data_IF_755032577990
#
_entry.id   IF_755032577990
#
_cell.length_a   1.000
_cell.length_b   1.000
_cell.length_c   1.000
_cell.angle_alpha   90.00
_cell.angle_beta   90.00
_cell.angle_gamma   90.00
#
_symmetry.space_group_name_H-M   'P 1'
#
loop_
_entity.id
_entity.type
_entity.pdbx_description
1 polymer ?
#
# COMPACT_ATOMS: atom_id res chain seq x y z
N UNK A 1 -33.68 6.43 16.95
CA UNK A 1 -34.02 5.60 17.54
C UNK A 1 -35.60 5.93 18.59
N UNK A 2 -35.49 6.27 19.90
CA UNK A 2 -36.86 7.13 20.53
C UNK A 2 -37.33 8.18 19.22
N UNK A 3 -36.85 9.26 18.47
CA UNK A 3 -37.54 9.77 17.56
C UNK A 3 -38.40 8.87 16.57
N UNK A 4 -37.62 7.77 16.12
CA UNK A 4 -38.67 7.13 15.06
C UNK A 4 -39.85 6.18 16.42
N UNK A 5 -39.78 5.47 17.23
CA UNK A 5 -40.57 5.12 18.44
C UNK A 5 -42.02 6.04 18.26
N UNK A 6 -41.64 7.50 18.62
CA UNK A 6 -42.34 8.52 18.65
C UNK A 6 -43.15 9.50 17.59
N UNK A 7 -42.65 8.98 16.53
CA UNK A 7 -43.07 8.86 15.17
C UNK A 7 -44.08 7.49 14.76
N UNK A 8 -43.74 6.55 14.97
CA UNK A 8 -44.21 5.23 14.83
C UNK A 8 -45.56 5.73 15.72
N UNK A 9 -45.48 5.59 17.21
CA UNK A 9 -46.54 6.04 18.02
C UNK A 9 -47.48 7.17 17.62
N UNK A 10 -47.24 8.16 17.08
CA UNK A 10 -48.05 8.90 16.38
C UNK A 10 -49.06 8.76 15.41
N UNK A 11 -48.38 8.46 14.34
CA UNK A 11 -48.76 7.79 12.83
C UNK A 11 -50.01 6.82 13.58
N UNK A 12 -50.06 5.80 14.56
CA UNK A 12 -50.24 4.69 14.56
C UNK A 12 -51.88 5.30 15.62
N UNK A 13 -51.62 6.21 16.44
CA UNK A 13 -52.77 6.76 17.33
C UNK A 13 -53.75 6.90 16.93
N UNK A 14 -54.20 7.24 15.39
CA UNK A 14 -55.59 7.48 15.03
C UNK A 14 -56.06 5.68 14.54
N UNK A 15 -55.41 5.06 14.76
CA UNK A 15 -55.71 3.46 13.89
C UNK A 15 -55.65 2.23 15.22
N UNK A 16 -54.88 2.62 16.43
CA UNK A 16 -55.06 1.82 17.50
C UNK A 16 -55.57 2.18 18.60
N UNK A 17 -55.88 1.23 19.62
CA UNK A 17 -56.95 1.34 20.44
C UNK A 17 -55.24 1.70 21.82
N UNK A 18 -55.82 2.13 23.13
CA UNK A 18 -55.11 2.69 24.33
C UNK A 18 -54.21 0.69 24.32
N UNK A 19 -54.73 -0.02 24.32
CA UNK A 19 -54.24 -1.13 25.10
C UNK A 19 -52.94 -1.29 23.92
N UNK A 20 -53.47 -1.70 22.32
CA UNK A 20 -52.75 -2.05 21.02
C UNK A 20 -51.71 -0.90 21.34
N UNK A 21 -51.85 0.20 21.38
CA UNK A 21 -50.96 1.57 21.60
C UNK A 21 -49.88 1.00 22.25
N UNK A 22 -50.42 0.91 23.67
CA UNK A 22 -49.32 0.24 24.76
C UNK A 22 -48.25 -0.81 24.46
N UNK A 23 -48.83 -2.12 23.92
CA UNK A 23 -48.36 -2.98 23.48
C UNK A 23 -47.15 -2.76 22.20
N UNK A 24 -47.49 -2.21 21.43
CA UNK A 24 -46.99 -1.34 20.22
C UNK A 24 -45.82 -0.97 20.76
N UNK A 25 -45.75 0.05 21.80
CA UNK A 25 -44.48 1.18 22.43
C UNK A 25 -43.92 0.40 23.14
N UNK A 26 -44.48 -0.84 23.84
CA UNK A 26 -43.52 -1.70 23.99
C UNK A 26 -42.35 -2.77 23.78
N UNK A 27 -43.03 -3.17 22.19
CA UNK A 27 -42.64 -3.86 21.31
C UNK A 27 -42.09 -3.70 20.61
N UNK A 28 -42.01 -2.43 20.30
CA UNK A 28 -41.27 -1.47 19.54
C UNK A 28 -39.53 -0.94 20.35
N UNK A 29 -39.97 -0.43 21.63
CA UNK A 29 -39.12 -0.39 22.71
C UNK A 29 -37.84 -1.97 22.52
N UNK A 30 -38.38 -2.77 23.17
CA UNK A 30 -38.18 -3.84 23.14
C UNK A 30 -37.25 -4.11 21.58
N UNK A 31 -37.51 -4.33 20.86
CA UNK A 31 -36.83 -4.36 19.21
C UNK A 31 -36.09 -3.12 19.13
N UNK A 32 -36.29 -2.12 19.39
CA UNK A 32 -35.06 -1.42 19.01
C UNK A 32 -34.52 -0.59 19.68
N UNK A 33 -34.86 -0.49 21.26
CA UNK A 33 -34.07 -0.11 22.40
C UNK A 33 -33.29 -1.19 22.88
N UNK A 34 -33.42 -2.41 22.82
CA UNK A 34 -33.00 -3.46 23.46
C UNK A 34 -32.04 -4.16 22.42
N UNK A 35 -32.07 -3.92 21.03
CA UNK A 35 -31.09 -4.12 20.21
C UNK A 35 -30.17 -3.20 20.26
N UNK A 36 -30.16 -2.47 21.11
CA UNK A 36 -29.06 -1.84 21.45
C UNK A 36 -28.26 -2.36 22.88
N UNK A 37 -29.03 -3.15 23.77
CA UNK A 37 -28.59 -3.81 24.83
C UNK A 37 -28.96 -5.84 24.32
N UNK A 38 -28.73 -6.23 23.33
CA UNK A 38 -28.86 -7.16 22.67
C UNK A 38 -27.33 -7.81 23.21
N UNK A 39 -27.00 -8.32 24.01
CA UNK A 39 -25.19 -9.06 24.75
C UNK A 39 -25.17 -10.04 23.53
N UNK A 40 -24.89 -9.27 22.43
CA UNK A 40 -23.88 -10.20 21.62
C UNK A 40 -22.58 -10.44 22.63
N UNK A 41 -22.16 -11.04 23.03
CA UNK A 41 -20.98 -10.91 23.46
C UNK A 41 -19.42 -10.65 22.72
N UNK A 42 -19.67 -9.42 22.82
CA UNK A 42 -18.59 -8.74 21.22
C UNK A 42 -17.68 -8.32 22.13
N UNK A 43 -16.89 -7.69 21.75
CA UNK A 43 -15.51 -6.87 22.32
C UNK A 43 -16.35 -5.34 22.55
N UNK A 44 -16.10 -5.09 24.18
CA UNK A 44 -16.49 -3.84 24.19
C UNK A 44 -15.50 -2.66 24.10
N UNK A 45 -14.23 -2.73 23.98
CA UNK A 45 -12.89 -2.08 24.00
C UNK A 45 -12.52 -2.17 22.40
N UNK A 46 -11.52 -1.05 22.10
CA UNK A 46 -11.31 -1.36 20.58
C UNK A 46 -10.00 -2.27 20.92
N UNK A 47 -9.28 -1.83 22.10
CA UNK A 47 -8.47 -3.23 22.73
C UNK A 47 -8.72 -4.93 22.53
N UNK A 48 -9.82 -5.18 22.65
CA UNK A 48 -10.41 -6.30 22.41
C UNK A 48 -10.79 -6.28 21.42
N UNK A 49 -11.12 -5.60 20.83
CA UNK A 49 -11.51 -6.15 19.01
C UNK A 49 -10.77 -5.88 18.21
N UNK A 50 -9.64 -5.37 18.70
CA UNK A 50 -7.93 -5.74 17.94
C UNK A 50 -7.71 -7.21 17.60
N UNK A 51 -7.74 -8.23 18.38
CA UNK A 51 -7.19 -9.18 18.20
C UNK A 51 -8.01 -10.11 17.52
N UNK A 52 -9.41 -9.43 17.45
CA UNK A 52 -10.29 -10.41 16.60
C UNK A 52 -10.15 -10.03 15.09
N UNK A 53 -10.13 -8.79 14.85
CA UNK A 53 -9.99 -8.35 13.99
C UNK A 53 -9.27 -8.21 13.12
N UNK A 54 -7.78 -8.63 13.88
CA UNK A 54 -6.45 -8.78 12.96
C UNK A 54 -6.65 -10.32 12.60
N UNK A 55 -6.87 -11.22 13.62
CA UNK A 55 -7.47 -13.07 13.39
C UNK A 55 -8.05 -12.93 12.26
N UNK A 56 -9.32 -12.05 12.12
CA UNK A 56 -10.30 -12.22 10.63
C UNK A 56 -9.18 -11.62 9.51
N UNK A 57 -8.39 -10.76 9.54
CA UNK A 57 -7.78 -10.45 8.39
C UNK A 57 -6.76 -11.28 8.18
N UNK A 58 -6.27 -11.95 9.24
CA UNK A 58 -5.16 -13.39 8.78
C UNK A 58 -5.99 -14.11 7.98
N UNK A 59 -7.28 -14.33 8.24
CA UNK A 59 -7.80 -15.62 7.48
C UNK A 59 -8.33 -15.58 5.78
N UNK A 60 -8.62 -13.87 6.41
CA UNK A 60 -8.97 -13.23 4.32
C UNK A 60 -7.66 -13.11 3.73
N UNK A 61 -6.10 -13.80 4.23
CA UNK A 61 -5.34 -13.40 3.22
C UNK A 61 -4.44 -12.76 3.21
N UNK A 62 -4.57 -11.45 4.30
CA UNK A 62 -4.16 -10.38 4.73
C UNK A 62 -2.16 -10.74 4.94
N UNK A 63 -1.51 -10.14 4.40
CA UNK A 63 -0.24 -9.83 4.83
C UNK A 63 0.22 -9.39 6.27
N UNK A 64 1.22 -10.53 6.91
CA UNK A 64 2.04 -9.94 7.79
C UNK A 64 2.54 -8.59 7.58
N UNK A 65 2.89 -7.77 7.24
CA UNK A 65 3.25 -6.58 6.75
C UNK A 65 1.92 -5.47 7.15
N UNK A 66 1.14 -5.55 6.65
CA UNK A 66 -0.67 -5.47 6.51
C UNK A 66 -0.99 -5.50 8.35
N UNK A 67 -1.19 -6.21 8.64
CA UNK A 67 -1.94 -7.10 9.75
C UNK A 67 -0.73 -5.77 10.60
N UNK A 68 0.44 -5.90 11.17
CA UNK A 68 1.08 -4.97 11.68
C UNK A 68 0.88 -3.69 11.32
N UNK A 69 0.75 -3.01 10.10
CA UNK A 69 0.28 -1.99 10.05
C UNK A 69 -1.26 -1.62 10.61
N UNK A 70 -1.94 -2.66 10.24
CA UNK A 70 -3.28 -2.38 10.91
C UNK A 70 -3.54 -2.46 12.68
N UNK A 71 -2.56 -3.47 13.51
CA UNK A 71 -1.89 -3.71 14.88
C UNK A 71 -1.78 -1.97 15.07
N UNK A 72 -0.54 -1.51 14.85
CA UNK A 72 0.06 -0.24 15.64
C UNK A 72 -0.62 0.69 14.96
N UNK A 73 -1.88 0.70 13.47
CA UNK A 73 -2.71 2.16 13.84
C UNK A 73 -4.20 2.19 15.10
N UNK A 74 -4.32 1.06 14.99
CA UNK A 74 -5.48 0.84 15.90
C UNK A 74 -4.94 0.73 17.05
N UNK A 75 -3.89 -0.07 17.77
CA UNK A 75 -3.91 0.40 18.71
C UNK A 75 -3.34 1.87 19.45
N UNK A 76 -2.73 2.70 18.82
CA UNK A 76 -2.89 3.85 18.95
C UNK A 76 -3.85 4.54 19.21
N UNK A 77 -5.00 4.10 18.21
CA UNK A 77 -6.57 4.86 18.40
C UNK A 77 -7.12 4.45 19.66
N UNK A 78 -6.83 2.95 19.97
CA UNK A 78 -7.32 2.81 21.29
C UNK A 78 -6.80 3.56 22.35
N UNK A 79 -5.90 3.78 22.11
CA UNK A 79 -5.14 4.74 23.62
C UNK A 79 -5.61 6.16 23.57
N UNK A 80 -5.98 6.58 21.86
CA UNK A 80 -6.07 7.82 22.70
C UNK A 80 -8.06 8.35 22.38
N UNK A 81 -8.88 6.89 21.96
CA UNK A 81 -9.93 7.14 22.26
C UNK A 81 -10.75 6.08 22.98
N UNK A 82 -10.56 6.33 24.79
CA UNK A 82 -10.63 5.42 25.78
C UNK A 82 -12.63 5.33 26.04
N UNK A 83 -13.02 4.73 24.78
CA UNK A 83 -14.71 4.78 24.79
C UNK A 83 -15.36 3.91 24.53
N UNK A 84 -16.42 2.95 24.75
CA UNK A 84 -17.17 1.56 24.46
C UNK A 84 -16.81 1.79 23.02
N UNK A 85 -16.73 0.75 22.26
CA UNK A 85 -16.97 0.96 20.59
C UNK A 85 -17.88 1.44 20.08
N UNK A 86 -19.33 0.89 20.83
CA UNK A 86 -20.95 0.93 20.18
C UNK A 86 -21.13 3.02 20.31
N UNK A 87 -20.01 3.38 21.50
CA UNK A 87 -20.05 5.15 21.95
C UNK A 87 -19.41 5.57 20.94
N UNK A 88 -18.66 5.19 20.15
CA UNK A 88 -17.48 5.83 19.38
C UNK A 88 -18.21 7.12 18.03
N UNK A 89 -18.04 8.04 17.74
CA UNK A 89 -19.22 8.61 17.27
C UNK A 89 -18.44 9.12 15.79
N UNK A 90 -19.03 9.70 14.78
CA UNK A 90 -17.67 9.90 14.09
C UNK A 90 -17.23 11.25 13.72
N UNK A 91 -17.46 12.14 15.00
CA UNK A 91 -17.06 13.05 15.45
C UNK A 91 -15.81 13.06 16.28
N UNK A 92 -15.75 12.04 17.09
CA UNK A 92 -14.40 11.67 17.75
C UNK A 92 -13.68 10.95 16.70
N UNK A 93 -13.92 10.52 15.46
CA UNK A 93 -13.36 9.41 14.78
C UNK A 93 -12.58 11.25 13.76
N UNK A 94 -13.34 12.29 13.60
CA UNK A 94 -12.77 13.52 12.93
C UNK A 94 -11.75 14.03 13.87
N UNK A 95 -11.73 14.50 15.18
CA UNK A 95 -10.98 14.73 15.88
C UNK A 95 -9.89 13.98 16.30
N UNK A 96 -9.66 13.20 15.92
CA UNK A 96 -8.85 12.17 16.43
C UNK A 96 -7.79 12.15 14.67
N UNK A 97 -8.48 12.18 13.97
CA UNK A 97 -7.53 12.74 11.98
C UNK A 97 -7.42 13.62 12.09
N UNK A 98 -8.22 15.38 12.90
CA UNK A 98 -7.40 16.39 12.74
C UNK A 98 -6.65 16.59 14.11
N UNK A 99 -6.36 15.99 14.88
CA UNK A 99 -5.30 16.08 16.18
C UNK A 99 -4.10 15.25 15.57
N UNK A 100 -4.40 14.19 15.11
CA UNK A 100 -3.06 13.26 14.35
C UNK A 100 -2.32 13.97 12.99
N UNK A 101 -3.46 15.31 12.26
CA UNK A 101 -2.83 15.82 11.14
C UNK A 101 -2.19 17.32 11.57
N UNK A 102 -2.36 17.60 12.78
CA UNK A 102 -1.63 19.18 13.50
C UNK A 102 -0.58 19.01 13.81
N UNK A 103 0.06 18.06 13.72
CA UNK A 103 1.28 17.77 14.28
C UNK A 103 2.55 18.22 13.31
N UNK A 104 2.10 18.97 12.10
CA UNK A 104 2.65 18.98 10.74
C UNK A 104 3.13 18.19 10.50
N UNK A 105 3.75 17.05 10.95
CA UNK A 105 4.95 16.23 10.71
C UNK A 105 4.25 14.85 9.84
N UNK A 106 2.81 15.20 9.64
CA UNK A 106 2.37 13.80 8.91
C UNK A 106 1.53 14.50 7.65
N UNK A 107 1.90 13.69 6.65
CA UNK A 107 1.25 14.24 5.48
C UNK A 107 -0.17 13.76 5.72
N UNK A 108 -0.87 14.09 4.69
CA UNK A 108 -2.49 14.32 4.06
C UNK A 108 -2.75 12.33 4.13
N UNK A 109 -1.51 12.03 2.94
CA UNK A 109 -1.32 10.50 2.40
C UNK A 109 -1.31 9.72 3.74
N UNK A 110 -0.48 10.08 4.70
CA UNK A 110 -0.84 9.22 5.84
C UNK A 110 -1.83 9.27 6.69
N UNK A 111 -2.65 10.62 7.13
CA UNK A 111 -3.71 10.33 7.52
C UNK A 111 -4.91 10.16 6.61
N UNK A 112 -5.01 9.59 5.58
CA UNK A 112 -5.66 9.10 4.77
C UNK A 112 -5.57 7.70 4.88
N UNK A 113 -4.42 7.00 4.76
CA UNK A 113 -4.27 5.71 5.51
C UNK A 113 -4.28 4.98 6.44
N UNK A 114 -4.62 5.90 7.55
CA UNK A 114 -4.97 6.11 9.49
C UNK A 114 -6.59 5.70 9.29
N UNK A 115 -7.11 6.59 8.67
CA UNK A 115 -8.65 6.64 7.96
C UNK A 115 -8.82 5.72 7.47
N UNK A 116 -8.26 4.73 6.25
CA UNK A 116 -8.94 3.64 5.64
C UNK A 116 -8.30 2.69 6.43
N UNK A 117 -7.89 2.42 7.41
CA UNK A 117 -7.17 1.18 8.87
C UNK A 117 -8.83 1.21 9.34
N UNK A 118 -9.13 2.76 9.88
CA UNK A 118 -9.76 2.73 10.83
C UNK A 118 -11.38 2.27 10.43
N UNK A 119 -11.84 2.66 8.85
CA UNK A 119 -12.65 2.85 7.68
C UNK A 119 -12.81 0.80 7.84
N UNK A 120 -11.42 0.25 7.52
CA UNK A 120 -11.63 -1.28 7.60
C UNK A 120 -12.31 -2.10 8.45
N UNK A 121 -11.41 -1.52 9.97
CA UNK A 121 -12.25 -2.05 11.34
C UNK A 121 -13.20 -2.08 11.34
N UNK A 122 -13.79 -0.47 11.51
CA UNK A 122 -15.57 -0.16 11.92
C UNK A 122 -16.66 -0.89 10.71
N UNK A 123 -15.95 -0.95 9.64
CA UNK A 123 -16.74 -1.99 8.76
C UNK A 123 -16.86 -3.13 8.69
N UNK A 124 -16.08 -4.27 9.25
CA UNK A 124 -15.58 -5.17 9.83
C UNK A 124 -16.50 -5.43 11.11
N UNK A 125 -16.41 -4.31 12.08
CA UNK A 125 -17.39 -4.20 13.66
C UNK A 125 -19.20 -4.11 13.08
N UNK A 126 -19.42 -3.30 11.80
CA UNK A 126 -20.13 -3.18 11.42
C UNK A 126 -21.39 -4.95 11.00
N UNK A 127 -20.26 -5.48 9.40
CA UNK A 127 -20.77 -6.75 9.15
C UNK A 127 -20.55 -7.81 10.24
N UNK A 128 -19.83 -7.98 11.49
CA UNK A 128 -20.11 -8.61 12.77
C UNK A 128 -21.22 -8.39 13.70
N UNK A 129 -22.15 -6.97 13.46
CA UNK A 129 -23.09 -7.23 14.24
C UNK A 129 -22.71 -6.66 15.63
N UNK A 130 -21.15 -6.59 16.05
CA UNK A 130 -20.57 -5.27 17.53
C UNK A 130 -21.34 -3.93 17.21
N UNK A 131 -21.45 -3.24 16.30
CA UNK A 131 -21.81 -2.12 15.82
C UNK A 131 -22.84 -1.76 14.95
N UNK A 132 -23.94 -1.25 15.19
CA UNK A 132 -25.11 -0.81 14.07
C UNK A 132 -24.50 -0.53 12.74
N UNK A 133 -23.65 0.50 13.47
CA UNK A 133 -23.11 1.61 11.50
C UNK A 133 -21.56 1.93 12.34
N UNK A 134 -20.84 1.90 11.30
CA UNK A 134 -19.75 2.48 11.02
C UNK A 134 -19.47 3.83 11.55
N UNK A 135 -19.44 4.46 12.27
CA UNK A 135 -18.89 5.91 12.35
C UNK A 135 -18.14 6.88 11.28
N UNK A 136 -17.10 5.93 10.32
CA UNK A 136 -16.43 5.83 9.79
C UNK A 136 -16.98 6.08 8.03
N UNK A 137 -18.14 5.72 7.92
CA UNK A 137 -18.97 5.63 6.77
C UNK A 137 -19.13 7.13 5.90
N UNK A 138 -19.23 8.15 6.78
CA UNK A 138 -19.29 9.31 6.44
C UNK A 138 -18.04 10.29 6.27
N UNK A 139 -16.64 9.75 6.76
CA UNK A 139 -15.55 10.60 6.51
C UNK A 139 -14.80 10.19 4.97
N UNK A 140 -15.32 10.83 4.00
CA UNK A 140 -14.81 11.03 3.04
C UNK A 140 -13.38 10.71 2.95
N UNK A 141 -12.84 10.43 1.85
CA UNK A 141 -11.27 10.29 1.60
C UNK A 141 -10.67 11.61 1.69
N UNK A 142 -9.71 11.88 2.42
CA UNK A 142 -8.95 13.54 1.86
C UNK A 142 -8.44 13.27 0.63
N UNK A 143 -8.74 14.67 0.36
CA UNK A 143 -8.22 14.74 -1.14
C UNK A 143 -6.84 15.36 -0.68
N UNK A 144 -5.70 14.87 -1.56
CA UNK A 144 -4.78 15.01 -1.74
C UNK A 144 -4.07 15.23 -3.07
N UNK A 145 -3.37 16.37 -3.38
CA UNK A 145 -2.84 16.81 -4.93
C UNK A 145 -1.88 15.46 -5.34
N UNK A 146 -2.05 15.35 -6.74
CA UNK A 146 -1.36 14.09 -7.58
C UNK A 146 -0.33 15.36 -7.84
N UNK A 147 1.23 15.19 -7.17
CA UNK A 147 2.31 15.94 -7.14
C UNK A 147 3.07 14.49 -8.33
N UNK A 148 3.60 15.02 -9.13
CA UNK A 148 4.11 14.14 -10.46
C UNK A 148 5.58 14.13 -9.01
N UNK A 149 5.92 12.66 -9.19
CA UNK A 149 7.42 12.18 -8.15
C UNK A 149 8.49 12.39 -9.32
N UNK A 150 9.36 12.89 -8.89
CA UNK A 150 10.59 12.77 -10.26
C UNK A 150 11.36 11.68 -10.53
N UNK A 151 11.52 11.75 -11.80
CA UNK A 151 12.35 10.40 -12.44
C UNK A 151 14.01 10.75 -11.87
N UNK A 152 15.29 9.73 -12.25
CA UNK A 152 16.24 10.14 -12.62
C UNK A 152 16.18 10.53 -14.50
N UNK A 153 17.55 11.30 -14.38
CA UNK A 153 17.77 11.81 -15.87
C UNK A 153 18.99 10.81 -16.06
N UNK A 154 19.37 10.80 -17.22
CA UNK A 154 20.21 9.67 -17.84
C UNK A 154 21.78 9.83 -17.15
N UNK A 155 22.12 11.15 -16.80
CA UNK A 155 22.97 11.55 -16.38
C UNK A 155 23.09 11.25 -14.73
N UNK A 156 21.77 11.36 -13.94
CA UNK A 156 21.87 10.77 -12.55
C UNK A 156 22.00 9.49 -12.55
N UNK A 157 21.85 8.27 -13.53
CA UNK A 157 21.67 7.13 -13.51
C UNK A 157 23.20 7.03 -14.00
N UNK A 158 23.71 7.88 -14.59
CA UNK A 158 25.35 7.15 -14.71
C UNK A 158 26.36 7.73 -13.61
N UNK A 159 26.11 9.25 -12.92
CA UNK A 159 26.68 9.51 -11.51
C UNK A 159 26.81 8.49 -10.61
N UNK A 160 25.38 7.88 -10.59
CA UNK A 160 24.66 6.98 -9.54
C UNK A 160 26.05 5.35 -10.17
N UNK A 161 26.26 4.82 -11.04
CA UNK A 161 26.96 4.41 -11.67
C UNK A 161 28.38 4.52 -11.43
N UNK A 162 28.59 5.54 -11.40
CA UNK A 162 30.33 6.17 -11.02
C UNK A 162 30.59 6.18 -9.68
N UNK A 163 29.79 6.29 -9.24
CA UNK A 163 29.56 6.47 -7.39
C UNK A 163 29.96 5.00 -6.65
N UNK A 164 29.81 3.87 -7.65
CA UNK A 164 29.29 2.47 -7.21
C UNK A 164 31.07 1.65 -7.15
N UNK A 165 31.74 2.09 -6.01
CA UNK A 165 32.62 1.47 -5.52
C UNK A 165 33.17 -0.11 -5.49
N UNK A 166 31.59 -0.80 -5.61
CA UNK A 166 31.37 -2.33 -5.34
C UNK A 166 30.91 -2.67 -6.74
N UNK A 167 31.43 -4.05 -7.44
CA UNK A 167 30.85 -4.47 -8.42
C UNK A 167 29.33 -5.13 -8.17
N UNK A 168 28.90 -5.67 -6.75
CA UNK A 168 27.90 -5.73 -6.38
C UNK A 168 26.64 -4.58 -6.42
N UNK A 169 27.17 -3.16 -5.98
CA UNK A 169 26.49 -2.44 -6.20
C UNK A 169 25.96 -1.98 -7.39
N UNK A 170 26.99 -1.92 -8.42
CA UNK A 170 26.98 -1.82 -9.96
C UNK A 170 25.71 -2.35 -10.42
N UNK A 171 26.13 -3.89 -10.31
CA UNK A 171 25.50 -4.73 -10.43
C UNK A 171 23.63 -4.50 -10.03
N UNK A 172 23.59 -4.31 -8.95
CA UNK A 172 22.07 -4.02 -8.06
C UNK A 172 21.31 -2.82 -8.67
N UNK A 173 22.81 -1.50 -9.54
CA UNK A 173 21.81 -0.85 -9.65
C UNK A 173 21.28 -0.64 -11.08
N UNK A 174 22.10 -1.30 -12.11
CA UNK A 174 21.73 -1.83 -13.31
C UNK A 174 20.41 -2.72 -13.94
N UNK A 175 20.56 -3.93 -12.54
CA UNK A 175 19.58 -4.53 -12.72
C UNK A 175 17.90 -3.82 -12.07
N UNK A 176 17.89 -2.75 -11.00
CA UNK A 176 16.77 -2.10 -11.05
C UNK A 176 16.47 -0.81 -12.43
N UNK A 177 17.47 0.08 -12.65
CA UNK A 177 17.30 0.48 -13.89
C UNK A 177 16.60 -0.03 -15.04
N UNK A 178 17.13 -1.40 -15.49
CA UNK A 178 16.57 -1.77 -16.54
C UNK A 178 15.56 -3.09 -16.47
N UNK A 179 15.49 -3.35 -15.29
CA UNK A 179 14.21 -4.29 -15.03
C UNK A 179 12.98 -3.77 -14.41
N UNK A 180 12.85 -2.62 -13.24
CA UNK A 180 12.18 -1.71 -12.56
C UNK A 180 11.45 -2.74 -11.53
N UNK A 181 12.15 -3.99 -11.18
CA UNK A 181 11.72 -4.91 -10.00
C UNK A 181 11.47 -3.95 -8.81
N UNK A 182 10.61 -4.83 -8.41
CA UNK A 182 10.46 -4.21 -7.30
C UNK A 182 11.26 -4.46 -6.29
N UNK A 183 11.96 -3.74 -4.97
CA UNK A 183 12.89 -4.40 -4.02
C UNK A 183 12.71 -6.00 -3.43
N UNK A 184 11.19 -5.75 -2.80
CA UNK A 184 11.17 -7.33 -2.34
C UNK A 184 11.24 -7.83 -3.38
N UNK A 185 11.44 -8.11 -4.97
CA UNK A 185 11.38 -8.98 -5.68
C UNK A 185 13.03 -9.68 -5.83
N UNK A 186 13.64 -8.21 -6.00
CA UNK A 186 14.81 -7.84 -5.69
C UNK A 186 15.68 -8.79 -4.96
N UNK A 187 15.61 -8.81 -3.71
CA UNK A 187 15.93 -9.65 -2.74
C UNK A 187 15.93 -10.98 -2.53
N UNK A 188 14.57 -11.14 -3.07
CA UNK A 188 13.77 -13.08 -3.25
C UNK A 188 14.75 -13.38 -4.25
N UNK A 189 15.41 -12.67 -5.36
CA UNK A 189 16.02 -13.68 -6.35
C UNK A 189 17.09 -14.30 -5.82
N UNK A 190 17.12 -15.43 -6.50
CA UNK A 190 18.67 -16.66 -6.63
C UNK A 190 19.32 -16.46 -7.63
N UNK A 191 20.05 -16.81 -7.76
CA UNK A 191 21.15 -17.19 -8.51
C UNK A 191 20.64 -17.59 -10.40
N UNK A 192 19.72 -18.98 -9.49
CA UNK A 192 19.39 -19.65 -11.00
C UNK A 192 18.12 -19.35 -11.92
N UNK A 193 17.47 -18.04 -11.27
CA UNK A 193 16.52 -17.74 -11.42
C UNK A 193 16.72 -16.26 -12.23
N UNK A 194 18.15 -16.16 -13.11
CA UNK A 194 18.30 -15.28 -13.68
C UNK A 194 18.80 -16.23 -14.99
N UNK A 195 17.99 -16.04 -16.17
CA UNK A 195 18.65 -16.62 -17.53
C UNK A 195 19.73 -15.68 -17.97
N UNK A 196 20.88 -15.65 -18.55
CA UNK A 196 21.89 -14.96 -19.41
C UNK A 196 22.06 -15.03 -20.59
N UNK A 197 21.47 -15.65 -21.03
CA UNK A 197 21.54 -15.62 -22.56
C UNK A 197 20.56 -15.32 -22.71
N UNK A 198 19.07 -15.59 -22.46
CA UNK A 198 17.75 -14.49 -22.83
C UNK A 198 17.86 -13.09 -22.24
N UNK A 199 18.48 -12.69 -21.14
CA UNK A 199 18.89 -11.92 -20.24
C UNK A 199 17.53 -11.11 -19.79
N UNK A 200 16.78 -12.55 -19.06
CA UNK A 200 15.65 -12.39 -18.32
C UNK A 200 15.48 -13.13 -17.19
N UNK A 201 14.82 -12.78 -16.45
CA UNK A 201 14.72 -13.17 -15.08
C UNK A 201 13.19 -13.28 -14.47
N UNK A 202 13.26 -14.58 -13.78
CA UNK A 202 11.45 -15.07 -13.24
C UNK A 202 11.39 -14.26 -11.63
N UNK A 203 10.18 -13.15 -11.56
CA UNK A 203 10.37 -12.30 -10.44
C UNK A 203 9.01 -13.09 -9.75
N UNK A 204 8.93 -13.30 -8.49
CA UNK A 204 7.34 -13.49 -7.67
C UNK A 204 6.96 -12.20 -6.77
N UNK A 205 5.97 -12.22 -7.58
CA UNK A 205 4.57 -10.57 -6.81
C UNK A 205 3.90 -11.24 -5.77
N UNK A 206 3.11 -10.20 -5.52
CA UNK A 206 2.36 -10.10 -4.51
C UNK A 206 1.00 -11.34 -4.82
N UNK A 207 0.90 -12.51 -3.59
CA UNK A 207 -0.38 -13.51 -4.21
C UNK A 207 0.52 -14.44 -5.05
N UNK A 208 1.78 -14.25 -5.08
CA UNK A 208 2.60 -15.77 -5.96
C UNK A 208 2.59 -15.90 -7.24
N UNK A 209 2.44 -14.50 -7.64
CA UNK A 209 2.39 -14.29 -9.28
C UNK A 209 3.38 -14.32 -9.90
N UNK A 210 3.97 -15.01 -10.84
CA UNK A 210 5.57 -14.92 -11.30
C UNK A 210 5.19 -13.83 -12.38
N UNK A 211 5.86 -13.24 -12.63
CA UNK A 211 6.44 -12.51 -14.34
C UNK A 211 7.80 -12.93 -14.94
N UNK A 212 8.22 -12.43 -15.75
CA UNK A 212 9.08 -12.43 -16.16
C UNK A 212 9.37 -10.81 -16.73
N UNK A 213 10.77 -10.74 -16.63
CA UNK A 213 11.54 -9.11 -16.43
C UNK A 213 12.45 -9.43 -17.17
N UNK A 214 12.91 -8.79 -18.22
CA UNK A 214 14.11 -8.21 -18.54
C UNK A 214 15.37 -7.70 -18.52
N UNK A 215 16.18 -7.47 -18.98
CA UNK A 215 17.69 -6.97 -18.25
C UNK A 215 18.33 -6.48 -19.27
N UNK A 216 19.31 -5.59 -19.72
CA UNK A 216 20.05 -4.86 -20.53
C UNK A 216 21.41 -5.67 -20.79
N UNK A 217 22.45 -5.53 -21.91
CA UNK A 217 23.36 -6.16 -21.69
C UNK A 217 24.35 -5.79 -20.73
N UNK A 218 24.06 -4.23 -20.17
CA UNK A 218 25.12 -3.44 -18.69
C UNK A 218 24.89 -4.27 -17.77
N UNK A 219 23.44 -4.45 -17.15
CA UNK A 219 23.66 -5.44 -16.23
C UNK A 219 23.89 -6.72 -16.21
N UNK A 220 23.57 -7.41 -17.77
CA UNK A 220 24.39 -8.84 -17.73
C UNK A 220 25.23 -8.80 -17.40
N UNK A 221 26.59 -8.14 -17.99
CA UNK A 221 27.72 -7.52 -17.74
C UNK A 221 28.40 -7.67 -16.54
N UNK A 222 27.59 -6.28 -15.68
CA UNK A 222 27.72 -6.68 -14.56
C UNK A 222 27.52 -7.58 -13.33
N UNK A 223 26.40 -7.80 -13.47
CA UNK A 223 25.78 -9.19 -12.96
C UNK A 223 26.69 -10.50 -13.05
N UNK A 224 27.64 -10.37 -14.15
CA UNK A 224 28.42 -11.66 -14.30
C UNK A 224 29.79 -11.57 -13.66
N UNK A 225 30.10 -10.35 -13.67
CA UNK A 225 31.01 -9.55 -13.03
C UNK A 225 31.20 -9.82 -11.38
N UNK A 226 29.72 -9.50 -10.73
CA UNK A 226 29.63 -9.62 -9.39
C UNK A 226 29.52 -10.84 -8.92
N UNK A 227 28.95 -12.03 -9.90
CA UNK A 227 28.99 -13.46 -9.45
C UNK A 227 30.27 -13.96 -9.51
N UNK A 228 31.08 -13.40 -10.25
CA UNK A 228 32.73 -14.07 -10.27
C UNK A 228 33.67 -13.64 -8.92
N UNK A 229 32.76 -12.83 -8.51
CA UNK A 229 33.93 -12.40 -7.45
C UNK A 229 33.42 -13.17 -6.12
N UNK A 230 32.41 -13.45 -5.89
CA UNK A 230 31.70 -14.43 -5.03
C UNK A 230 32.52 -15.47 -4.84
N UNK A 231 32.72 -15.80 -3.60
CA UNK A 231 33.42 -17.31 -2.96
C UNK A 231 32.31 -17.95 -2.16
N UNK A 232 31.32 -17.30 -1.84
CA UNK A 232 30.10 -17.86 -0.83
C UNK A 232 28.92 -18.68 -1.81
N UNK A 233 28.34 -20.30 -1.04
CA UNK A 233 27.48 -21.20 -1.60
C UNK A 233 26.63 -20.74 -1.38
N UNK A 234 25.76 -19.19 -0.87
CA UNK A 234 24.77 -18.83 -0.73
C UNK A 234 24.02 -18.84 -2.31
N UNK A 235 22.51 -19.37 -2.24
CA UNK A 235 22.00 -19.31 -3.76
C UNK A 235 21.66 -17.90 -3.63
N UNK A 236 21.15 -16.82 -3.04
CA UNK A 236 20.98 -15.92 -3.23
C UNK A 236 21.60 -14.84 -4.25
N UNK A 237 20.97 -14.12 -5.14
CA UNK A 237 21.44 -13.44 -5.76
C UNK A 237 22.43 -12.42 -5.66
N UNK A 238 22.20 -11.56 -4.56
CA UNK A 238 22.38 -10.42 -3.85
C UNK A 238 22.51 -10.88 -2.69
N UNK A 239 23.69 -10.71 -1.74
CA UNK A 239 24.18 -11.21 -0.34
C UNK A 239 25.03 -9.54 0.25
N UNK A 240 25.20 -9.79 1.62
CA UNK A 240 25.64 -8.63 2.08
C UNK A 240 27.43 -8.79 1.64
N UNK A 241 27.84 -7.94 2.15
CA UNK A 241 29.64 -7.65 1.98
C UNK A 241 30.57 -7.99 2.86
N UNK A 242 29.65 -8.32 3.80
CA UNK A 242 30.44 -9.47 5.08
C UNK A 242 30.14 -10.38 5.26
N UNK A 243 31.13 -11.54 6.48
CA UNK A 243 30.49 -12.90 6.71
C UNK A 243 29.47 -12.64 7.62
N UNK A 244 28.53 -13.19 7.90
CA UNK A 244 28.27 -15.11 6.85
C UNK A 244 27.68 -14.57 5.26
N UNK A 245 27.95 -13.89 4.97
CA UNK A 245 27.22 -13.33 3.47
C UNK A 245 25.99 -13.52 3.41
N UNK A 246 24.79 -12.83 4.49
CA UNK A 246 23.41 -13.64 4.34
C UNK A 246 23.24 -12.82 3.58
N UNK A 247 21.44 -12.95 2.47
CA UNK A 247 20.96 -12.46 1.82
C UNK A 247 20.66 -11.44 1.96
N UNK A 248 20.88 -10.56 1.01
CA UNK A 248 20.65 -8.84 1.40
C UNK A 248 18.97 -8.70 1.46
N UNK A 249 18.86 -7.94 2.74
CA UNK A 249 17.57 -7.29 2.53
C UNK A 249 17.19 -6.34 2.12
N UNK A 250 15.73 -5.77 2.19
CA UNK A 250 15.22 -4.55 1.81
C UNK A 250 16.03 -3.50 2.94
N UNK A 251 16.19 -3.29 4.11
CA UNK A 251 16.59 -2.21 4.15
C UNK A 251 18.42 -2.38 3.90
N UNK A 252 18.76 -3.00 3.89
CA UNK A 252 20.22 -2.93 3.28
C UNK A 252 20.38 -2.70 2.04
N UNK A 253 19.61 -2.87 0.77
CA UNK A 253 19.26 -2.37 -0.51
C UNK A 253 19.00 -0.90 0.07
N UNK A 254 18.00 -0.45 0.75
CA UNK A 254 17.60 0.78 0.99
C UNK A 254 18.84 1.86 1.66
N UNK A 255 19.35 1.39 2.68
CA UNK A 255 20.54 1.98 3.07
C UNK A 255 21.60 2.09 1.83
N UNK A 256 22.18 1.26 1.22
CA UNK A 256 22.40 1.30 0.29
C UNK A 256 22.79 2.38 -0.74
N UNK A 257 21.42 2.07 -1.52
CA UNK A 257 21.12 3.26 -2.52
C UNK A 257 21.23 4.43 -1.62
N UNK A 258 20.42 5.12 -0.91
CA UNK A 258 20.75 6.13 0.23
C UNK A 258 22.18 6.73 0.27
N UNK A 259 23.42 5.35 0.63
CA UNK A 259 24.64 5.97 0.50
C UNK A 259 24.80 6.67 -0.87
N UNK A 260 24.32 5.90 -1.54
CA UNK A 260 25.11 6.24 -2.99
C UNK A 260 24.87 7.55 -3.67
N UNK A 261 23.31 7.75 -2.92
CA UNK A 261 22.91 8.81 -3.29
C UNK A 261 23.35 9.99 -3.02
N UNK A 262 24.00 9.59 -1.36
CA UNK A 262 24.69 11.05 -0.90
C UNK A 262 26.30 11.37 -1.49
N UNK A 263 26.84 9.96 -1.56
CA UNK A 263 27.59 10.18 -2.80
C UNK A 263 28.01 11.10 -4.08
N UNK A 264 27.13 10.64 -4.62
CA UNK A 264 26.61 10.86 -6.13
C UNK A 264 26.01 12.58 -6.08
N UNK A 265 25.68 12.75 -4.99
CA UNK A 265 24.76 14.13 -5.27
C UNK A 265 23.43 14.13 -5.63
N UNK A 266 23.28 13.07 -6.13
CA UNK A 266 21.86 12.40 -6.68
C UNK A 266 20.50 12.55 -5.11
N UNK A 267 19.65 13.34 -5.49
CA UNK A 267 18.99 13.26 -4.17
C UNK A 267 17.59 12.20 -4.24
N UNK A 268 17.49 11.40 -3.43
CA UNK A 268 16.21 10.68 -2.69
C UNK A 268 15.89 9.18 -4.11
N UNK A 269 17.89 8.61 -3.26
CA UNK A 269 17.95 7.72 -3.99
C UNK A 269 17.40 6.28 -3.57
N UNK A 270 16.20 5.49 -4.20
CA UNK A 270 15.52 4.49 -3.37
C UNK A 270 14.62 3.61 -5.10
N UNK A 271 14.48 2.38 -4.59
CA UNK A 271 14.22 1.07 -5.17
C UNK A 271 12.84 1.45 -6.45
N UNK A 272 11.91 2.62 -6.10
CA UNK A 272 10.90 2.58 -6.45
C UNK A 272 11.20 3.62 -7.79
N UNK A 273 11.78 4.42 -7.31
CA UNK A 273 12.47 5.36 -8.34
C UNK A 273 12.62 5.11 -9.74
N UNK A 274 13.75 4.25 -9.39
CA UNK A 274 14.57 3.35 -11.01
C UNK A 274 13.10 2.49 -11.29
N UNK A 275 11.88 2.31 -10.79
CA UNK A 275 10.96 1.54 -11.49
C UNK A 275 10.24 2.97 -12.10
N UNK A 276 10.04 3.38 -11.47
CA UNK A 276 9.06 5.12 -12.32
C UNK A 276 10.28 5.48 -13.24
N UNK A 277 11.21 5.37 -13.37
CA UNK A 277 12.38 6.19 -14.56
C UNK A 277 11.56 4.92 -15.73
N UNK A 278 12.07 3.64 -15.47
CA UNK A 278 11.65 2.59 -16.56
C UNK A 278 10.54 2.65 -16.84
N UNK A 279 9.13 3.01 -16.58
CA UNK A 279 8.20 3.15 -17.17
C UNK A 279 8.45 4.48 -17.34
N UNK A 280 8.43 5.97 -16.86
CA UNK A 280 8.46 6.68 -17.66
C UNK A 280 8.98 6.80 -18.79
N UNK A 281 10.43 6.12 -19.13
CA UNK A 281 11.34 6.23 -20.09
C UNK A 281 10.75 5.21 -21.92
N UNK A 282 10.00 4.02 -20.72
CA UNK A 282 9.66 3.32 -22.31
C UNK A 282 8.45 3.49 -22.55
N UNK A 283 7.16 4.70 -21.62
CA UNK A 283 6.18 5.55 -22.50
C UNK A 283 6.90 6.41 -23.16
N UNK A 284 7.61 7.28 -22.81
CA UNK A 284 8.55 8.41 -24.15
C UNK A 284 8.63 7.43 -25.08
N UNK A 285 9.81 6.29 -24.86
CA UNK A 285 9.89 5.31 -26.32
C UNK A 285 8.38 5.13 -27.00
N UNK A 286 7.45 5.78 -26.89
CA UNK A 286 6.41 5.01 -27.34
C UNK A 286 6.27 3.44 -26.90
N UNK A 287 6.25 2.54 -25.69
CA UNK A 287 5.80 1.39 -25.62
C UNK A 287 4.30 1.65 -25.18
N UNK A 288 3.51 0.59 -25.64
CA UNK A 288 1.98 0.57 -24.82
C UNK A 288 1.94 0.56 -24.09
N UNK A 289 0.96 0.86 -23.36
CA UNK A 289 0.56 1.49 -21.84
C UNK A 289 0.31 -0.13 -20.91
N UNK A 290 0.12 -1.05 -21.90
CA UNK A 290 -0.41 -2.34 -21.42
C UNK A 290 0.84 -3.29 -21.27
N UNK A 291 1.38 -2.88 -22.39
CA UNK A 291 3.24 -3.93 -22.31
C UNK A 291 3.66 -2.88 -21.29
N UNK A 292 3.92 -1.88 -20.68
CA UNK A 292 4.53 -1.60 -19.58
C UNK A 292 3.79 -2.21 -18.12
N UNK A 293 2.74 -2.11 -18.46
CA UNK A 293 1.60 -2.49 -17.18
C UNK A 293 2.30 -4.06 -16.82
N UNK A 294 2.24 -4.88 -17.96
CA UNK A 294 2.17 -6.28 -17.93
C UNK A 294 4.04 -6.51 -17.61
N UNK A 295 5.10 -5.45 -17.95
CA UNK A 295 6.40 -5.62 -17.57
C UNK A 295 6.64 -5.21 -16.18
N UNK A 296 5.71 -4.19 -15.62
CA UNK A 296 5.96 -3.79 -14.10
C UNK A 296 5.22 -4.26 -13.17
N UNK A 297 3.64 -5.23 -14.05
CA UNK A 297 3.37 -6.68 -13.07
C UNK A 297 2.48 -5.93 -12.26
N UNK A 298 1.35 -4.60 -12.70
CA UNK A 298 0.40 -4.15 -12.09
C UNK A 298 -0.91 -4.47 -12.68
N UNK A 299 -1.12 -4.55 -11.43
CA UNK A 299 -2.50 -5.06 -11.39
C UNK A 299 -3.76 -4.75 -12.24
N UNK A 300 -3.55 -3.21 -11.88
CA UNK A 300 -4.57 -1.88 -12.25
C UNK A 300 -4.03 -1.00 -13.57
N UNK A 301 -4.39 -0.63 -14.46
CA UNK A 301 -3.59 0.19 -15.66
C UNK A 301 -3.58 1.38 -14.72
N UNK A 302 -4.21 2.10 -13.87
CA UNK A 302 -4.19 3.25 -12.96
C UNK A 302 -3.03 3.47 -12.76
N UNK A 303 -2.31 2.09 -12.13
CA UNK A 303 -0.97 2.14 -11.20
C UNK A 303 -0.42 2.55 -12.62
N UNK A 304 0.00 2.27 -13.79
CA UNK A 304 0.63 2.60 -15.12
C UNK A 304 0.36 3.69 -15.67
N UNK A 305 -0.60 4.08 -16.10
CA UNK A 305 -1.10 6.04 -16.03
C UNK A 305 -0.60 6.54 -14.88
N UNK A 306 -0.36 6.62 -14.00
CA UNK A 306 0.25 7.19 -12.75
C UNK A 306 1.90 7.64 -13.85
N UNK A 307 2.22 7.21 -14.51
CA UNK A 307 3.69 7.36 -15.46
C UNK A 307 3.57 8.32 -16.14
N UNK A 308 1.97 7.87 -16.98
CA UNK A 308 2.14 8.60 -18.25
C UNK A 308 1.75 9.77 -18.07
N UNK A 309 2.60 10.75 -18.40
CA UNK A 309 2.65 11.87 -18.59
C UNK A 309 2.48 12.33 -19.40
N UNK A 310 0.96 13.03 -20.13
CA UNK A 310 0.59 13.35 -21.69
C UNK A 310 1.98 14.98 -22.14
N UNK A 311 2.73 14.10 -22.40
CA UNK A 311 3.51 15.79 -22.75
C UNK A 311 3.13 15.78 -24.15
N UNK A 312 2.74 17.47 -24.39
CA UNK A 312 2.00 17.43 -25.19
C UNK A 312 2.63 17.50 -26.98
N UNK A 313 4.19 17.83 -26.93
CA UNK A 313 5.54 17.25 -27.51
C UNK A 313 5.20 15.57 -28.04
N UNK A 314 4.94 14.59 -26.82
CA UNK A 314 4.33 13.21 -27.44
C UNK A 314 3.40 12.85 -28.21
N UNK A 315 2.33 13.80 -27.50
CA UNK A 315 0.97 13.70 -28.19
C UNK A 315 1.05 14.00 -30.21
N UNK A 316 2.27 14.99 -30.71
CA UNK A 316 2.36 16.03 -31.56
C UNK A 316 3.30 14.83 -32.20
N UNK A 317 4.13 14.50 -31.72
CA UNK A 317 5.19 13.14 -32.47
C UNK A 317 3.94 11.62 -32.82
N UNK A 318 3.13 11.52 -31.85
CA UNK A 318 2.19 10.66 -32.50
C UNK A 318 1.38 11.05 -33.03
N UNK A 319 0.86 12.10 -33.53
CA UNK A 319 0.16 12.48 -34.41
C UNK A 319 0.40 12.66 -35.63
N UNK A 320 1.68 12.82 -35.85
CA UNK A 320 2.67 13.56 -37.24
C UNK A 320 2.75 11.38 -37.37
N UNK A 321 2.93 10.91 -36.48
CA UNK A 321 3.52 9.31 -36.90
C UNK A 321 2.17 8.47 -37.21
N UNK A 322 1.14 8.63 -37.13
CA UNK A 322 -0.15 8.12 -37.14
C UNK A 322 -1.07 8.27 -37.58
N UNK A 323 -1.16 9.44 -38.24
CA UNK A 323 -2.33 9.96 -38.50
C UNK A 323 -1.75 11.12 -40.01
N UNK A 324 -0.62 11.35 -39.57
CA UNK A 324 0.05 12.56 -41.35
C UNK A 324 0.45 11.15 -41.67
#
# INVERSE_FOLDING_TARGET
MRRTIERIDRLMASVLNDEQAAELHAVLAACLLEKGKASVRGPETMTECLDLFLSAKKLEGCSERSLRYYASTLSRFATEIIKPIHEITTDDIRDYLTRYSHDGRVSKVTVDNVRRVLSSCFSWLEEEDYIYKSPVRRIKKIRTAKVLKPVYSDESLELLRDSCTRVRDLAMVDLLSSTGIRVGELVQLNRRDIDFEARECVVHGKGDKERRVYFDARAKTHLLAYLKQRADGMPALFVSLQRPFNRLEISGVEARLRKLGKVSGVKHVHPHKFRRTLATKAIDKVMQIEQVQVLLGHSKIDTTLCYAQVDQSNVKRSHRKFIS
#
